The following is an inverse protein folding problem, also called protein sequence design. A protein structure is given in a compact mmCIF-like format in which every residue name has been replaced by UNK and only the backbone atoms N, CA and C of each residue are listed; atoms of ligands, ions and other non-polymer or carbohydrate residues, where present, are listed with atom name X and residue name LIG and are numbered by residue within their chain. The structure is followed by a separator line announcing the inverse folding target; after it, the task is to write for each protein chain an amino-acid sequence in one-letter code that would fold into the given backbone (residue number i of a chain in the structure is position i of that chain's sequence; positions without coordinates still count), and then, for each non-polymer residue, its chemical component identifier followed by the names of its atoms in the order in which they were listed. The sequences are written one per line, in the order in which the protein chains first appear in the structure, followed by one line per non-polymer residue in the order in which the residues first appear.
data_IF_836057204471
#
_entry.id   IF_836057204471
#
_cell.length_a   1.000
_cell.length_b   1.000
_cell.length_c   1.000
_cell.angle_alpha   90.00
_cell.angle_beta   90.00
_cell.angle_gamma   90.00
#
_symmetry.space_group_name_H-M   'P 1'
#
loop_
_entity.id
_entity.type
_entity.pdbx_description
1 polymer ?
#
# COMPACT_ATOMS: atom_id res chain seq x y z
N UNK A 1 -16.62 -18.38 -10.18
CA UNK A 1 -16.35 -16.94 -10.78
C UNK A 1 -15.06 -17.51 -11.74
N UNK A 2 -15.19 -16.50 -13.09
CA UNK A 2 -14.28 -17.11 -13.16
C UNK A 2 -12.60 -16.86 -13.69
N UNK A 3 -11.50 -17.57 -13.85
CA UNK A 3 -10.14 -16.67 -13.50
C UNK A 3 -9.84 -15.91 -14.17
N UNK A 4 -10.90 -15.34 -14.94
CA UNK A 4 -9.87 -14.41 -16.27
C UNK A 4 -10.54 -13.11 -15.56
N UNK A 5 -11.81 -13.44 -15.07
CA UNK A 5 -11.99 -11.52 -14.40
C UNK A 5 -11.03 -11.76 -12.80
N UNK A 6 -10.31 -12.28 -12.60
CA UNK A 6 -9.43 -11.92 -11.25
C UNK A 6 -8.22 -11.45 -12.27
N UNK A 7 -7.83 -12.42 -13.29
CA UNK A 7 -6.84 -11.60 -14.42
C UNK A 7 -6.63 -10.19 -14.77
N UNK A 8 -7.82 -9.92 -14.63
CA UNK A 8 -8.00 -8.41 -15.74
C UNK A 8 -8.36 -7.86 -14.44
N UNK A 9 -8.57 -8.07 -13.26
CA UNK A 9 -8.11 -7.17 -12.12
C UNK A 9 -7.17 -6.82 -11.47
N UNK A 10 -6.18 -7.76 -11.54
CA UNK A 10 -5.14 -7.69 -11.59
C UNK A 10 -4.06 -6.83 -12.51
N UNK A 11 -4.79 -7.02 -13.66
CA UNK A 11 -4.29 -6.17 -14.77
C UNK A 11 -4.64 -4.81 -14.37
N UNK A 12 -5.61 -4.47 -14.21
CA UNK A 12 -6.53 -3.25 -13.93
C UNK A 12 -5.49 -2.85 -12.81
N UNK A 13 -5.14 -3.50 -11.51
CA UNK A 13 -4.34 -2.70 -10.50
C UNK A 13 -3.21 -2.68 -10.87
N UNK A 14 -2.59 -2.93 -11.51
CA UNK A 14 -0.86 -3.14 -11.71
C UNK A 14 -0.83 -1.52 -12.99
N UNK A 15 -1.81 -1.78 -13.92
CA UNK A 15 -2.02 -0.68 -15.13
C UNK A 15 -2.26 0.88 -13.76
N UNK A 16 -3.34 1.13 -13.21
CA UNK A 16 -3.48 1.86 -12.39
C UNK A 16 -2.64 2.33 -11.06
N UNK A 17 -1.55 1.27 -10.77
CA UNK A 17 -0.73 1.42 -10.35
C UNK A 17 0.28 2.81 -10.65
N UNK A 18 0.87 1.94 -11.67
CA UNK A 18 1.67 2.48 -12.77
C UNK A 18 1.31 3.85 -13.00
N UNK A 19 -0.19 3.73 -13.51
CA UNK A 19 -0.59 5.60 -14.07
C UNK A 19 -0.85 6.53 -12.79
N UNK A 20 -0.82 6.22 -11.74
CA UNK A 20 -1.00 7.16 -10.58
C UNK A 20 0.79 7.40 -10.14
N UNK A 21 1.49 6.75 -10.17
CA UNK A 21 3.18 7.00 -9.71
C UNK A 21 3.25 8.06 -11.28
N UNK A 22 3.15 7.72 -12.27
CA UNK A 22 3.00 9.14 -13.04
C UNK A 22 2.79 10.24 -12.71
N UNK A 23 1.15 10.53 -12.11
CA UNK A 23 0.75 11.68 -11.63
C UNK A 23 1.81 12.75 -11.45
N UNK A 24 2.02 13.66 -11.74
CA UNK A 24 2.21 14.73 -11.37
C UNK A 24 1.74 15.78 -10.16
N UNK A 25 0.88 15.44 -10.20
CA UNK A 25 -0.15 16.45 -9.01
C UNK A 25 -0.58 15.42 -7.95
N UNK A 26 0.22 15.58 -6.74
CA UNK A 26 -0.13 14.85 -5.79
C UNK A 26 -1.19 14.62 -5.18
N UNK A 27 -2.28 15.51 -4.93
CA UNK A 27 -3.45 15.92 -4.75
C UNK A 27 -4.42 14.35 -5.65
N UNK A 28 -4.22 14.30 -7.11
CA UNK A 28 -4.74 13.43 -8.06
C UNK A 28 -3.69 12.21 -7.71
N UNK A 29 -2.59 11.93 -7.47
CA UNK A 29 -2.23 10.82 -7.22
C UNK A 29 -2.30 10.27 -5.98
N UNK A 30 -3.05 11.20 -5.26
CA UNK A 30 -3.36 10.75 -3.85
C UNK A 30 -4.70 9.73 -3.83
N UNK A 31 -5.64 10.62 -4.70
CA UNK A 31 -6.94 9.80 -5.06
C UNK A 31 -6.72 9.17 -5.94
N UNK A 32 -5.89 8.47 -6.35
CA UNK A 32 -5.45 7.18 -7.62
C UNK A 32 -5.11 5.91 -7.10
N UNK A 33 -3.98 6.34 -5.94
CA UNK A 33 -3.93 5.48 -4.78
C UNK A 33 -4.92 5.08 -3.95
N UNK A 34 -5.81 5.39 -3.43
CA UNK A 34 -7.12 5.11 -3.12
C UNK A 34 -7.85 4.17 -3.80
N UNK A 35 -8.04 4.22 -5.20
CA UNK A 35 -8.58 3.66 -6.08
C UNK A 35 -8.42 2.41 -6.56
N UNK A 36 -6.44 2.50 -6.35
CA UNK A 36 -5.62 1.54 -6.45
C UNK A 36 -5.98 0.52 -5.09
N UNK A 37 -6.18 0.64 -4.24
CA UNK A 37 -6.24 0.42 -3.06
C UNK A 37 -7.68 -0.16 -2.93
N UNK A 38 -8.63 0.48 -3.89
CA UNK A 38 -9.86 0.03 -3.81
C UNK A 38 -10.03 -1.09 -4.60
N UNK A 39 -9.56 -1.48 -5.77
CA UNK A 39 -9.05 -2.60 -6.41
C UNK A 39 -8.59 -3.30 -5.73
N UNK A 40 -7.56 -3.22 -4.91
CA UNK A 40 -6.72 -4.50 -3.89
C UNK A 40 -7.82 -4.53 -3.04
N UNK A 41 -8.34 -3.94 -2.20
CA UNK A 41 -9.96 -4.67 -1.49
C UNK A 41 -10.68 -5.63 -2.44
N UNK A 42 -10.71 -5.26 -3.49
CA UNK A 42 -12.08 -6.65 -4.69
C UNK A 42 -10.92 -7.42 -4.96
N UNK A 43 -9.94 -7.13 -5.18
CA UNK A 43 -9.12 -8.75 -5.59
C UNK A 43 -8.75 -9.38 -4.06
N UNK A 44 -8.39 -9.30 -2.89
CA UNK A 44 -9.00 -10.10 -1.98
C UNK A 44 -9.62 -10.29 -1.58
N UNK A 45 -11.08 -9.97 -1.45
CA UNK A 45 -12.24 -10.01 -1.53
C UNK A 45 -12.39 -11.18 -2.34
N UNK A 46 -12.25 -11.27 -3.69
CA UNK A 46 -12.39 -12.15 -4.61
C UNK A 46 -11.44 -13.33 -4.37
N UNK A 47 -10.75 -13.30 -3.95
CA UNK A 47 -9.40 -14.81 -3.14
C UNK A 47 -9.83 -14.86 -1.94
N UNK A 48 -10.96 -14.80 -1.36
CA UNK A 48 -11.51 -15.51 -0.17
C UNK A 48 -11.09 -14.76 1.15
N UNK A 49 -10.45 -13.58 1.19
CA UNK A 49 -9.72 -13.15 2.12
C UNK A 49 -10.53 -11.66 2.65
N UNK A 50 -11.91 -11.81 3.29
CA UNK A 50 -12.60 -11.18 3.70
C UNK A 50 -11.92 -9.86 4.46
N UNK A 51 -11.74 -10.51 5.58
CA UNK A 51 -11.37 -9.62 6.55
C UNK A 51 -10.38 -8.18 6.43
N UNK A 52 -8.99 -9.32 5.39
CA UNK A 52 -8.38 -8.33 4.75
C UNK A 52 -8.84 -7.34 3.84
N UNK A 53 -9.66 -7.79 2.72
CA UNK A 53 -10.44 -7.05 2.35
C UNK A 53 -11.14 -5.77 2.66
N UNK A 54 -11.96 -6.02 3.62
CA UNK A 54 -12.36 -4.60 4.70
C UNK A 54 -12.10 -3.26 5.36
N UNK A 55 -10.21 -4.04 6.10
CA UNK A 55 -9.16 -3.73 6.09
C UNK A 55 -8.74 -2.12 5.29
N UNK A 56 -8.58 -2.98 4.05
CA UNK A 56 -8.07 -2.58 3.00
C UNK A 56 -8.57 -1.22 3.02
N UNK A 57 -9.93 -1.56 2.29
CA UNK A 57 -10.80 -0.71 1.70
C UNK A 57 -11.46 0.17 3.09
N UNK A 58 -11.55 0.08 4.19
CA UNK A 58 -11.56 1.26 5.77
C UNK A 58 -10.56 1.65 5.74
N UNK A 59 -9.54 0.85 5.99
CA UNK A 59 -8.38 1.87 6.60
C UNK A 59 -7.05 2.75 5.48
N UNK A 60 -6.61 1.79 4.48
CA UNK A 60 -6.06 2.36 3.33
C UNK A 60 -6.74 3.33 2.48
N UNK A 61 -7.51 2.61 1.77
CA UNK A 61 -7.92 3.37 1.10
C UNK A 61 -9.19 4.66 1.79
N UNK A 62 -9.71 4.59 2.60
CA UNK A 62 -10.37 5.83 3.51
C UNK A 62 -9.64 6.15 4.30
N UNK A 63 -9.03 6.41 5.63
CA UNK A 63 -8.27 6.92 6.36
C UNK A 63 -6.95 7.37 6.15
N UNK A 64 -6.07 6.98 5.94
CA UNK A 64 -5.02 6.94 5.18
C UNK A 64 -5.21 7.94 3.81
N UNK A 65 -5.72 7.76 3.09
CA UNK A 65 -6.52 8.52 1.91
C UNK A 65 -6.37 10.20 2.15
N UNK A 66 -7.51 10.33 3.54
CA UNK A 66 -7.95 11.51 4.28
C UNK A 66 -7.36 11.85 4.45
N UNK A 67 -5.85 11.39 5.69
CA UNK A 67 -5.03 12.22 6.02
C UNK A 67 -3.99 12.78 5.34
N UNK A 68 -3.62 11.83 4.06
CA UNK A 68 -2.80 12.74 3.45
C UNK A 68 -2.95 13.39 2.38
N UNK A 69 -4.60 13.54 1.96
CA UNK A 69 -5.33 14.59 0.96
C UNK A 69 -5.13 15.94 1.99
N UNK A 70 -5.41 15.75 3.36
CA UNK A 70 -5.57 16.97 4.62
C UNK A 70 -4.21 17.50 4.53
N UNK A 71 -3.13 16.44 4.48
CA UNK A 71 -2.32 16.73 4.80
C UNK A 71 -1.11 17.66 3.17
N UNK A 72 -1.66 17.09 2.22
CA UNK A 72 -0.92 17.54 0.95
C UNK A 72 -2.16 18.89 0.07
N UNK A 73 -3.12 19.06 0.78
CA UNK A 73 -3.94 20.49 0.76
C UNK A 73 -3.30 21.31 1.85
N UNK A 74 -3.01 21.31 2.97
CA UNK A 74 -2.13 22.06 3.62
C UNK A 74 -0.47 22.45 3.03
N UNK A 75 -0.38 22.29 1.63
CA UNK A 75 1.59 22.11 1.28
C UNK A 75 1.29 23.42 0.40
N UNK A 76 2.07 24.08 0.52
CA UNK A 76 2.80 25.25 -0.70
C UNK A 76 3.23 24.57 -1.81
N UNK A 77 1.98 24.90 -2.56
CA UNK A 77 2.29 24.50 -4.10
C UNK A 77 3.58 25.36 -4.61
N UNK A 78 4.22 24.99 -5.65
CA UNK A 78 5.50 25.31 -5.93
C UNK A 78 5.32 26.13 -7.12
N UNK A 79 5.70 27.14 -7.72
CA UNK A 79 5.79 27.84 -8.91
C UNK A 79 5.94 26.85 -9.91
N UNK A 80 5.72 27.05 -11.26
CA UNK A 80 6.15 26.01 -12.35
C UNK A 80 7.94 25.84 -12.51
N UNK A 81 8.44 26.97 -12.25
CA UNK A 81 9.68 27.25 -12.21
C UNK A 81 10.48 26.45 -11.19
N UNK A 82 9.57 26.72 -10.04
CA UNK A 82 10.78 25.68 -8.93
C UNK A 82 10.30 24.31 -9.22
N UNK A 83 9.11 23.69 -9.89
CA UNK A 83 8.85 22.57 -9.99
C UNK A 83 9.22 21.90 -11.39
N UNK A 84 9.91 22.72 -12.14
CA UNK A 84 10.52 21.88 -13.22
C UNK A 84 12.49 22.04 -12.56
N UNK A 85 12.63 23.16 -11.67
CA UNK A 85 14.46 22.60 -11.66
C UNK A 85 14.29 21.67 -11.01
N UNK A 86 13.50 21.52 -9.97
CA UNK A 86 13.48 20.21 -9.12
C UNK A 86 13.30 19.01 -9.62
N UNK A 87 12.19 18.62 -10.93
CA UNK A 87 12.28 17.92 -11.76
C UNK A 87 13.96 17.39 -12.08
N UNK A 88 14.27 18.67 -12.59
CA UNK A 88 16.05 18.38 -13.17
C UNK A 88 16.62 18.22 -12.59
N UNK A 89 16.69 18.22 -11.38
CA UNK A 89 17.72 17.87 -10.16
C UNK A 89 17.30 16.52 -9.93
N UNK A 90 16.34 16.25 -9.72
CA UNK A 90 15.42 14.53 -9.30
C UNK A 90 16.06 13.88 -10.56
N UNK A 91 15.60 14.23 -11.62
CA UNK A 91 16.17 13.07 -12.60
C UNK A 91 17.52 12.45 -12.85
N UNK A 92 18.49 13.44 -12.73
CA UNK A 92 19.63 13.60 -12.27
C UNK A 92 20.12 12.47 -11.63
N UNK A 93 19.44 12.84 -9.83
CA UNK A 93 19.73 12.19 -9.03
C UNK A 93 19.28 10.74 -9.16
N UNK A 94 17.96 10.55 -9.90
CA UNK A 94 17.59 9.28 -9.84
C UNK A 94 17.33 8.22 -11.26
N UNK A 95 18.77 8.85 -11.92
CA UNK A 95 18.70 7.83 -13.11
C UNK A 95 18.58 6.34 -12.94
N UNK A 96 19.63 6.19 -12.16
CA UNK A 96 19.85 4.93 -11.88
C UNK A 96 18.94 4.15 -11.30
N UNK A 97 17.63 4.70 -10.60
CA UNK A 97 16.15 4.10 -9.99
C UNK A 97 15.83 3.33 -10.99
N UNK A 98 15.07 3.24 -12.02
CA UNK A 98 15.01 2.29 -12.90
C UNK A 98 15.44 1.19 -12.50
N UNK A 99 17.36 1.41 -13.07
CA UNK A 99 17.70 -0.09 -13.16
C UNK A 99 17.75 -0.80 -12.10
N UNK A 100 17.93 0.21 -10.77
CA UNK A 100 17.78 -0.65 -9.64
C UNK A 100 16.53 -1.58 -9.11
N UNK A 101 15.39 -0.72 -9.61
CA UNK A 101 14.06 -1.16 -9.65
C UNK A 101 13.77 -2.72 -10.60
N UNK A 102 14.55 -2.74 -12.05
CA UNK A 102 14.80 -4.12 -12.79
C UNK A 102 15.24 -5.05 -12.08
N UNK A 103 16.32 -4.74 -11.14
CA UNK A 103 17.46 -6.10 -10.76
C UNK A 103 16.81 -5.83 -9.62
N UNK A 104 16.33 -5.25 -8.52
CA UNK A 104 15.28 -5.54 -7.96
C UNK A 104 14.07 -6.85 -8.17
N UNK A 105 12.85 -6.14 -9.04
CA UNK A 105 12.15 -7.14 -9.86
C UNK A 105 12.95 -8.22 -9.38
N UNK A 106 13.94 -8.16 -10.98
CA UNK A 106 14.05 -9.46 -11.62
C UNK A 106 15.03 -10.84 -10.36
N UNK A 107 15.20 -10.38 -9.30
CA UNK A 107 15.69 -10.87 -7.83
C UNK A 107 14.46 -11.65 -7.31
N UNK A 108 13.60 -10.67 -7.16
CA UNK A 108 12.53 -11.10 -6.16
C UNK A 108 12.00 -12.05 -7.33
N UNK A 109 11.38 -11.98 -8.09
CA UNK A 109 11.34 -12.96 -9.61
C UNK A 109 11.83 -14.10 -9.35
N UNK A 110 13.21 -14.10 -9.45
CA UNK A 110 13.71 -15.12 -9.14
C UNK A 110 13.77 -16.15 -8.28
N UNK A 111 13.46 -15.26 -6.90
CA UNK A 111 13.37 -15.90 -5.90
C UNK A 111 11.75 -17.08 -5.92
N UNK A 112 10.98 -15.89 -6.50
CA UNK A 112 9.55 -16.41 -6.75
C UNK A 112 9.09 -17.25 -7.67
N UNK A 113 9.89 -18.01 -8.59
CA UNK A 113 9.43 -18.42 -9.78
C UNK A 113 9.67 -19.80 -9.31
N UNK A 114 10.32 -20.78 -8.74
CA UNK A 114 10.94 -21.98 -8.08
C UNK A 114 9.31 -22.26 -7.41
N UNK A 115 8.70 -21.24 -6.78
CA UNK A 115 8.08 -21.94 -6.15
C UNK A 115 6.62 -21.55 -6.57
N UNK A 116 6.50 -21.25 -7.79
CA UNK A 116 4.94 -21.08 -8.67
C UNK A 116 5.38 -22.23 -9.23
N UNK A 117 6.26 -22.87 -9.65
CA UNK A 117 6.77 -23.96 -10.17
C UNK A 117 6.76 -25.34 -9.41
N UNK A 118 6.61 -25.41 -8.23
CA UNK A 118 6.56 -26.86 -7.20
C UNK A 118 5.23 -27.19 -7.05
N UNK A 119 4.75 -27.89 -6.48
CA UNK A 119 3.84 -28.56 -6.27
C UNK A 119 3.06 -27.63 -4.95
N UNK A 120 2.73 -26.26 -5.20
CA UNK A 120 1.89 -25.36 -4.22
C UNK A 120 0.56 -25.69 -4.28
N UNK A 121 0.16 -26.27 -4.73
CA UNK A 121 -1.37 -26.75 -4.76
C UNK A 121 -1.49 -28.10 -4.19
N UNK A 122 -1.14 -28.34 -3.54
CA UNK A 122 -1.08 -29.75 -2.98
C UNK A 122 -1.09 -29.64 -1.40
N UNK A 123 -0.86 -28.36 -0.49
CA UNK A 123 -0.42 -28.61 0.29
C UNK A 123 -1.35 -27.61 1.51
N UNK A 124 -2.42 -26.49 0.54
CA UNK A 124 -3.02 -25.96 1.48
C UNK A 124 -4.18 -26.59 1.74
N UNK A 125 -4.06 -27.31 2.85
CA UNK A 125 -5.52 -27.74 3.77
C UNK A 125 -6.48 -26.58 3.27
N UNK A 126 -7.76 -27.33 3.02
CA UNK A 126 -9.11 -26.52 2.95
C UNK A 126 -9.60 -25.70 4.09
N UNK A 127 -9.28 -25.06 4.43
CA UNK A 127 -9.56 -24.44 5.97
C UNK A 127 -10.46 -23.32 5.60
N UNK A 128 -11.77 -23.18 6.08
CA UNK A 128 -12.96 -22.51 6.15
C UNK A 128 -11.93 -21.06 6.30
N UNK A 129 -12.22 -20.26 4.78
CA UNK A 129 -11.72 -18.85 4.96
C UNK A 129 -11.73 -17.78 5.72
N UNK A 130 -13.38 -18.33 6.57
CA UNK A 130 -14.02 -17.00 7.24
C UNK A 130 -13.29 -17.65 8.78
N UNK A 131 -13.69 -18.87 9.22
CA UNK A 131 -12.89 -18.81 10.62
C UNK A 131 -11.88 -19.22 10.63
N UNK A 132 -11.05 -19.46 9.57
CA UNK A 132 -9.35 -19.61 9.87
C UNK A 132 -9.00 -18.12 10.57
N UNK A 133 -9.03 -17.34 9.81
CA UNK A 133 -8.82 -15.71 9.80
C UNK A 133 -9.06 -14.98 11.19
N UNK A 134 -10.06 -15.40 11.63
CA UNK A 134 -10.88 -14.66 13.32
C UNK A 134 -10.17 -15.34 14.30
N UNK A 135 -9.80 -16.48 14.13
CA UNK A 135 -9.34 -17.94 15.10
C UNK A 135 -8.03 -17.95 14.89
N UNK A 136 -7.11 -17.39 13.94
CA UNK A 136 -5.66 -17.29 14.19
C UNK A 136 -5.18 -15.82 14.64
N UNK A 137 -5.45 -15.22 14.06
CA UNK A 137 -5.46 -13.44 14.90
C UNK A 137 -5.37 -13.43 16.15
N UNK A 138 -6.67 -14.09 16.74
CA UNK A 138 -7.03 -14.32 18.32
C UNK A 138 -6.32 -14.77 18.88
N UNK A 139 -6.30 -16.39 19.17
CA UNK A 139 -5.54 -17.57 19.49
C UNK A 139 -4.48 -17.89 18.99
N UNK A 140 -3.81 -17.61 17.81
CA UNK A 140 -2.76 -18.45 17.30
C UNK A 140 -1.39 -16.82 17.19
N UNK A 141 -2.00 -15.75 16.80
CA UNK A 141 -1.02 -14.55 16.78
C UNK A 141 -1.96 -13.19 17.34
N UNK A 142 -2.26 -13.67 19.16
CA UNK A 142 -2.50 -12.74 19.72
C UNK A 142 -1.11 -11.58 20.08
N UNK A 143 -0.33 -12.44 20.08
CA UNK A 143 1.47 -11.06 20.88
C UNK A 143 1.59 -10.59 19.49
N UNK A 144 1.46 -11.18 18.20
CA UNK A 144 1.55 -9.97 16.89
C UNK A 144 0.60 -8.85 17.00
N UNK A 145 -0.76 -9.15 17.13
CA UNK A 145 -1.29 -7.93 17.65
C UNK A 145 -1.49 -7.16 18.61
N UNK A 146 -1.29 -7.89 20.11
CA UNK A 146 -0.43 -6.92 20.68
C UNK A 146 0.32 -5.48 20.60
N UNK A 147 1.62 -6.55 20.38
CA UNK A 147 2.67 -5.55 20.07
C UNK A 147 2.36 -4.35 18.36
N UNK A 148 1.31 -4.89 17.37
CA UNK A 148 1.18 -3.81 16.20
C UNK A 148 0.22 -2.70 17.37
N UNK A 149 -0.64 -3.15 18.16
CA UNK A 149 -1.69 -2.14 19.28
C UNK A 149 -0.36 -0.80 19.23
N UNK A 150 0.37 -2.00 20.32
CA UNK A 150 1.56 -1.09 20.94
C UNK A 150 2.11 -0.05 20.21
N UNK A 151 2.43 -0.59 18.94
CA UNK A 151 3.35 0.15 17.55
C UNK A 151 2.25 1.24 17.01
N UNK A 152 1.41 0.65 17.12
CA UNK A 152 0.21 2.18 16.84
C UNK A 152 -0.05 3.57 18.21
N UNK A 153 0.19 2.85 19.19
CA UNK A 153 -0.05 3.83 20.21
C UNK A 153 1.33 4.67 20.57
N UNK A 154 2.27 3.80 20.21
CA UNK A 154 3.48 4.70 20.27
C UNK A 154 3.68 6.17 19.02
N UNK A 155 3.30 5.49 18.08
CA UNK A 155 3.41 6.43 16.93
C UNK A 155 2.05 7.70 17.12
N UNK A 156 0.83 7.29 17.62
CA UNK A 156 0.36 8.33 18.57
C UNK A 156 0.84 9.41 19.03
N UNK A 157 1.19 9.02 20.17
CA UNK A 157 1.92 9.52 21.08
C UNK A 157 3.31 10.44 20.36
N UNK A 158 3.68 9.69 19.53
CA UNK A 158 4.84 10.62 18.64
C UNK A 158 4.35 11.84 17.95
N UNK A 159 3.04 11.54 17.48
CA UNK A 159 3.12 12.35 16.91
C UNK A 159 2.19 13.84 17.59
N UNK A 160 1.68 13.26 18.69
CA UNK A 160 1.27 14.79 19.71
C UNK A 160 2.53 14.75 20.19
N UNK A 161 3.68 14.32 20.76
CA UNK A 161 4.61 14.92 21.21
C UNK A 161 5.59 16.36 19.94
N UNK A 162 5.56 15.98 18.92
CA UNK A 162 5.58 16.34 17.36
C UNK A 162 5.06 17.27 17.38
N UNK A 163 3.63 17.52 17.55
CA UNK A 163 3.04 18.81 17.78
C UNK A 163 2.74 19.85 18.77
N UNK A 164 2.60 19.32 19.80
CA UNK A 164 3.19 19.95 21.13
C UNK A 164 4.39 21.34 21.39
N UNK A 165 5.39 20.50 20.27
CA UNK A 165 6.83 21.42 20.56
C UNK A 165 6.68 23.05 19.20
N UNK A 166 5.87 22.60 18.73
CA UNK A 166 5.71 23.66 17.85
C UNK A 166 4.70 24.59 18.40
N UNK A 167 4.40 24.74 19.75
CA UNK A 167 3.12 25.56 20.38
C UNK A 167 3.75 26.27 21.81
N UNK A 168 5.16 25.61 22.13
CA UNK A 168 6.16 25.97 22.83
C UNK A 168 6.88 26.97 22.43
N UNK A 169 7.79 27.21 21.36
CA UNK A 169 8.18 28.41 20.67
C UNK A 169 7.51 29.30 20.30
N UNK A 170 6.58 30.09 20.96
CA UNK A 170 5.78 31.34 20.95
C UNK A 170 6.10 31.98 22.49
#
# INVERSE_FOLDING_TARGET
MNEAWLIVMLAALVISAALVVMMRDLLKACIGLALVSGILAVVMYMLGAHLAAVFELSVCAGLITVIFVSTISMTKVLTKQEAEERERKRRKRFRYLPIALLLVLALCLSVLLPFLNGPLTRLLPVLDPESAGKEMIWNLRQTDLLAQICIVLVGVYGVLIFFKKEGAEK
#
